data_IF_062375779900
#
_entry.id   IF_062375779900
#
_cell.length_a   1.000
_cell.length_b   1.000
_cell.length_c   1.000
_cell.angle_alpha   90.00
_cell.angle_beta   90.00
_cell.angle_gamma   90.00
#
_symmetry.space_group_name_H-M   'P 1'
#
loop_
_entity.id
_entity.type
_entity.pdbx_description
1 polymer ?
#
# COMPACT_ATOMS: atom_id res chain seq x y z
N UNK A 1 2.88 19.52 -5.89
CA UNK A 1 1.88 18.17 -6.80
C UNK A 1 3.28 17.23 -7.36
N UNK A 2 3.16 16.48 -6.91
CA UNK A 2 4.22 14.83 -7.58
C UNK A 2 3.64 14.81 -8.82
N UNK A 3 4.96 14.27 -9.44
CA UNK A 3 4.86 13.48 -11.07
C UNK A 3 3.56 12.25 -11.01
N UNK A 4 4.22 11.30 -9.69
CA UNK A 4 3.21 10.44 -9.76
C UNK A 4 1.43 10.69 -9.39
N UNK A 5 1.18 11.81 -8.16
CA UNK A 5 0.15 12.38 -8.16
C UNK A 5 -0.63 12.68 -9.31
N UNK A 6 -0.33 13.28 -10.39
CA UNK A 6 -1.00 14.05 -11.58
C UNK A 6 -1.22 12.90 -12.20
N UNK A 7 0.15 11.88 -12.32
CA UNK A 7 -0.14 10.63 -13.12
C UNK A 7 -1.42 10.20 -13.07
N UNK A 8 -1.74 10.06 -10.91
CA UNK A 8 -2.66 9.05 -10.63
C UNK A 8 -4.36 9.61 -10.69
N UNK A 9 -4.32 11.17 -11.15
CA UNK A 9 -5.57 11.65 -10.79
C UNK A 9 -5.71 11.80 -12.52
N UNK A 10 -5.00 11.97 -13.87
CA UNK A 10 -5.28 11.63 -15.06
C UNK A 10 -5.58 10.10 -15.15
N UNK A 11 -4.73 9.34 -14.41
CA UNK A 11 -5.16 7.59 -14.48
C UNK A 11 -7.08 7.39 -14.21
N UNK A 12 -7.40 8.04 -12.89
CA UNK A 12 -8.22 7.67 -12.49
C UNK A 12 -9.31 8.43 -12.97
N UNK A 13 -9.47 9.54 -13.66
CA UNK A 13 -10.05 9.73 -14.77
C UNK A 13 -10.24 9.13 -15.90
N UNK A 14 -9.44 8.48 -16.23
CA UNK A 14 -9.82 7.55 -17.62
C UNK A 14 -10.17 6.24 -16.79
N UNK A 15 -9.93 6.02 -16.00
CA UNK A 15 -10.82 4.70 -15.17
C UNK A 15 -12.40 4.86 -15.07
N UNK A 16 -12.76 6.08 -14.60
CA UNK A 16 -13.58 6.48 -14.81
C UNK A 16 -14.95 6.02 -16.04
N UNK A 17 -14.09 6.42 -17.19
CA UNK A 17 -14.42 6.88 -18.44
C UNK A 17 -14.63 5.26 -19.19
N UNK A 18 -13.96 4.37 -18.28
CA UNK A 18 -13.60 3.36 -18.80
C UNK A 18 -14.75 2.61 -17.78
N UNK A 19 -15.49 2.46 -16.76
CA UNK A 19 -16.23 2.32 -15.77
C UNK A 19 -17.50 2.68 -16.65
N UNK A 20 -17.67 4.07 -16.54
CA UNK A 20 -18.77 4.69 -17.24
C UNK A 20 -18.85 3.48 -18.83
N UNK A 21 -18.10 3.37 -19.94
CA UNK A 21 -18.43 2.58 -21.04
C UNK A 21 -18.77 1.08 -20.78
N UNK A 22 -18.12 0.32 -19.62
CA UNK A 22 -18.68 -0.77 -18.78
C UNK A 22 -20.18 -0.94 -18.46
N UNK A 23 -20.39 0.41 -17.76
CA UNK A 23 -21.96 0.22 -17.55
C UNK A 23 -22.90 0.05 -18.45
N UNK A 24 -22.65 0.91 -19.63
CA UNK A 24 -23.49 0.80 -20.93
C UNK A 24 -23.32 -0.17 -22.13
N UNK A 25 -22.44 -1.13 -21.91
CA UNK A 25 -22.23 -2.76 -22.15
C UNK A 25 -24.15 -3.43 -21.85
N UNK A 26 -24.54 -3.88 -23.18
CA UNK A 26 -25.71 -5.07 -22.79
C UNK A 26 -25.71 -5.93 -22.29
N UNK A 27 -26.06 -6.28 -20.98
CA UNK A 27 -26.27 -7.21 -20.24
C UNK A 27 -26.03 -8.72 -20.98
N UNK A 28 -26.23 -8.97 -22.05
CA UNK A 28 -26.24 -9.97 -23.13
C UNK A 28 -25.95 -9.53 -24.27
N UNK A 29 -24.35 -10.19 -24.39
CA UNK A 29 -23.96 -9.85 -25.82
C UNK A 29 -25.12 -10.91 -26.95
N UNK A 30 -26.43 -9.86 -27.48
CA UNK A 30 -26.86 -10.54 -28.52
C UNK A 30 -26.05 -10.84 -29.80
N UNK A 31 -25.20 -10.36 -30.15
CA UNK A 31 -24.07 -10.04 -31.58
C UNK A 31 -22.78 -10.43 -31.25
N UNK A 32 -22.00 -10.91 -32.05
CA UNK A 32 -21.09 -11.31 -32.43
C UNK A 32 -20.16 -10.36 -32.21
N UNK A 33 -20.74 -9.39 -32.37
CA UNK A 33 -19.84 -8.13 -32.49
C UNK A 33 -19.69 -7.16 -31.08
N UNK A 34 -21.18 -7.58 -30.35
CA UNK A 34 -21.10 -6.89 -29.01
C UNK A 34 -20.26 -7.79 -28.19
N UNK A 35 -20.01 -9.08 -28.32
CA UNK A 35 -18.93 -9.89 -27.78
C UNK A 35 -17.51 -9.41 -27.97
N UNK A 36 -17.41 -8.99 -29.13
CA UNK A 36 -15.99 -8.79 -29.69
C UNK A 36 -15.45 -7.42 -28.69
N UNK A 37 -16.83 -6.16 -28.91
CA UNK A 37 -16.45 -5.30 -28.30
C UNK A 37 -15.96 -5.38 -26.89
N UNK A 38 -16.80 -6.09 -25.86
CA UNK A 38 -16.58 -6.86 -24.59
C UNK A 38 -15.33 -6.93 -24.41
N UNK A 39 -14.71 -7.70 -24.79
CA UNK A 39 -13.86 -8.16 -24.98
C UNK A 39 -12.84 -7.10 -25.25
N UNK A 40 -12.76 -6.29 -25.82
CA UNK A 40 -12.00 -4.94 -26.30
C UNK A 40 -11.78 -4.17 -25.30
N UNK A 41 -12.67 -4.05 -24.58
CA UNK A 41 -13.31 -3.19 -23.33
C UNK A 41 -12.57 -3.41 -22.15
N UNK A 42 -12.63 -4.33 -21.76
CA UNK A 42 -11.67 -5.77 -21.13
C UNK A 42 -10.33 -5.43 -21.15
N UNK A 43 -10.16 -5.66 -22.22
CA UNK A 43 -8.52 -5.40 -22.63
C UNK A 43 -7.78 -4.60 -22.47
N UNK A 44 -8.57 -3.14 -22.46
CA UNK A 44 -8.26 -1.71 -22.09
C UNK A 44 -8.12 -1.66 -20.78
N UNK A 45 -9.00 -1.86 -20.44
CA UNK A 45 -9.36 -1.85 -18.68
C UNK A 45 -8.22 -2.54 -18.09
N UNK A 46 -7.83 -3.59 -18.34
CA UNK A 46 -6.41 -5.00 -18.18
C UNK A 46 -5.48 -4.19 -18.28
N UNK A 47 -5.17 -3.24 -19.52
CA UNK A 47 -3.46 -2.40 -19.89
C UNK A 47 -3.83 -1.48 -18.76
N UNK A 48 -4.99 -0.74 -18.94
CA UNK A 48 -4.86 0.72 -17.73
C UNK A 48 -4.20 0.30 -16.52
N UNK A 49 -4.96 -1.24 -16.02
CA UNK A 49 -4.27 -1.41 -14.62
C UNK A 49 -2.93 -1.49 -14.29
N UNK A 50 -2.34 -2.39 -15.83
CA UNK A 50 -0.81 -2.92 -15.79
C UNK A 50 0.01 -1.64 -15.57
N UNK A 51 -0.53 -0.32 -16.39
CA UNK A 51 0.21 0.54 -16.56
C UNK A 51 0.30 1.48 -15.19
N UNK A 52 -0.89 1.18 -14.21
CA UNK A 52 -0.57 2.04 -12.99
C UNK A 52 0.03 1.22 -12.36
N UNK A 53 -0.17 -0.25 -12.47
CA UNK A 53 0.91 -1.00 -11.76
C UNK A 53 2.22 -0.87 -11.61
N UNK A 54 2.64 -0.67 -13.19
CA UNK A 54 3.85 -0.19 -14.04
C UNK A 54 4.94 1.25 -13.30
N UNK A 55 3.89 2.08 -13.14
CA UNK A 55 3.97 3.49 -12.79
C UNK A 55 4.00 3.43 -11.71
N UNK A 56 3.67 2.98 -10.50
CA UNK A 56 3.42 2.93 -9.02
C UNK A 56 5.28 1.95 -8.93
N UNK A 57 5.37 1.01 -9.54
CA UNK A 57 6.22 0.07 -8.73
C UNK A 57 7.92 0.85 -9.42
N UNK A 58 7.62 2.18 -10.63
CA UNK A 58 8.74 2.97 -10.47
C UNK A 58 8.62 4.34 -9.78
N UNK A 59 7.47 4.68 -9.18
CA UNK A 59 7.57 5.80 -8.62
C UNK A 59 8.02 4.79 -7.16
N UNK A 60 7.98 3.42 -6.50
CA UNK A 60 8.55 3.25 -5.48
C UNK A 60 9.55 2.80 -5.45
N UNK A 61 10.34 2.73 -6.40
CA UNK A 61 11.71 2.61 -6.69
C UNK A 61 12.36 4.01 -6.51
N UNK A 62 11.91 5.27 -6.28
CA UNK A 62 12.44 6.36 -6.11
C UNK A 62 12.37 7.11 -4.73
N UNK A 63 10.82 6.53 -4.23
CA UNK A 63 10.36 7.03 -3.03
C UNK A 63 9.11 6.14 -2.45
N UNK A 64 9.70 4.94 -1.69
CA UNK A 64 8.78 3.81 -1.37
C UNK A 64 7.86 4.54 0.20
N UNK A 65 8.26 5.76 0.56
CA UNK A 65 7.61 6.00 1.88
C UNK A 65 6.85 6.77 1.09
N UNK A 66 7.15 7.60 0.12
CA UNK A 66 5.73 8.43 -0.72
C UNK A 66 4.31 7.32 -1.21
N UNK A 67 4.85 6.02 -1.71
CA UNK A 67 3.84 5.53 -2.30
C UNK A 67 3.22 5.02 -1.40
N UNK A 68 3.85 4.29 0.39
CA UNK A 68 3.39 3.55 1.07
C UNK A 68 2.38 5.08 1.97
N UNK A 69 2.83 6.23 1.99
CA UNK A 69 1.97 6.81 2.48
C UNK A 69 0.49 7.25 1.70
N UNK A 70 0.56 7.32 1.02
CA UNK A 70 -0.27 7.47 -0.21
C UNK A 70 -1.10 8.89 0.12
N UNK A 71 -0.38 10.25 -0.64
CA UNK A 71 -0.97 10.81 0.44
C UNK A 71 -2.04 11.81 -0.67
N UNK A 72 -1.70 11.22 -1.78
CA UNK A 72 -2.80 11.38 -2.95
C UNK A 72 -4.15 10.68 -2.97
N UNK A 73 -4.08 9.59 -2.40
CA UNK A 73 -5.53 8.84 -1.97
C UNK A 73 -6.28 9.43 -0.75
N UNK A 74 -7.58 8.86 -0.86
CA UNK A 74 -8.80 9.41 0.34
C UNK A 74 -8.31 8.88 1.56
N UNK A 75 -8.97 9.02 2.51
CA UNK A 75 -9.06 8.68 3.83
C UNK A 75 -9.51 7.03 3.72
N UNK A 76 -11.01 7.24 2.78
CA UNK A 76 -11.27 5.59 2.73
C UNK A 76 -10.24 4.40 2.20
N UNK A 77 -9.25 4.56 1.48
CA UNK A 77 -8.94 4.24 0.81
C UNK A 77 -7.42 3.78 1.55
N UNK A 78 -6.81 4.76 1.94
CA UNK A 78 -5.61 4.86 3.10
C UNK A 78 -5.79 3.98 4.19
N UNK A 79 -7.41 4.02 4.41
CA UNK A 79 -7.82 2.82 5.74
C UNK A 79 -8.03 1.24 5.08
N UNK A 80 -8.63 1.58 3.78
CA UNK A 80 -7.76 -0.19 3.12
C UNK A 80 -6.96 -0.62 2.62
N UNK A 81 -6.33 0.06 2.56
CA UNK A 81 -4.35 -0.39 2.80
C UNK A 81 -4.24 -1.15 4.03
N UNK A 82 -5.18 -0.52 5.06
CA UNK A 82 -4.96 -1.19 6.48
C UNK A 82 -5.52 -2.10 6.56
N UNK A 83 -6.53 -2.57 5.97
CA UNK A 83 -7.45 -3.40 6.31
C UNK A 83 -7.19 -4.73 4.75
N UNK A 84 -6.10 -4.14 3.90
CA UNK A 84 -5.96 -5.28 2.99
C UNK A 84 -4.65 -6.02 3.77
N UNK A 85 -4.15 -5.66 5.65
CA UNK A 85 -3.28 -6.50 5.82
C UNK A 85 -2.36 -6.45 6.16
N UNK A 86 -1.41 -5.12 5.71
CA UNK A 86 -0.19 -4.82 5.97
C UNK A 86 0.01 -3.81 7.21
N UNK A 87 0.07 -4.28 7.91
CA UNK A 87 0.67 -3.88 9.40
C UNK A 87 2.18 -2.94 9.18
N UNK A 88 2.22 -2.10 9.55
CA UNK A 88 3.17 -1.23 9.63
C UNK A 88 4.08 -1.69 10.69
N UNK A 89 3.85 -2.07 11.73
CA UNK A 89 4.71 -2.77 12.52
C UNK A 89 5.11 -4.01 11.93
N UNK A 90 5.24 -4.54 10.95
CA UNK A 90 5.92 -5.83 10.08
C UNK A 90 6.95 -4.94 9.39
N UNK A 91 6.96 -3.84 9.00
CA UNK A 91 8.65 -2.85 8.48
C UNK A 91 9.30 -3.07 10.02
N UNK A 92 9.11 -2.93 11.13
CA UNK A 92 9.72 -2.43 12.10
C UNK A 92 10.20 -4.35 11.87
N UNK A 93 9.57 -4.98 12.17
CA UNK A 93 10.07 -6.77 12.19
C UNK A 93 10.96 -6.90 11.29
N UNK A 94 11.15 -6.91 9.79
CA UNK A 94 12.01 -6.66 8.40
C UNK A 94 13.03 -6.03 9.17
N UNK A 95 12.70 -4.83 9.25
CA UNK A 95 14.33 -4.20 9.62
C UNK A 95 15.01 -4.72 11.12
N UNK A 96 14.52 -5.23 12.11
CA UNK A 96 15.04 -5.64 13.30
C UNK A 96 15.78 -7.38 12.81
N UNK A 97 14.76 -8.55 12.38
CA UNK A 97 15.45 -9.41 11.15
C UNK A 97 16.97 -9.63 10.75
N UNK A 98 16.71 -7.67 9.88
CA UNK A 98 17.73 -7.94 8.91
C UNK A 98 19.27 -7.11 9.55
N UNK A 99 18.95 -6.32 10.78
CA UNK A 99 19.47 -5.59 11.77
C UNK A 99 20.11 -6.96 12.41
N UNK A 100 19.53 -7.77 12.94
CA UNK A 100 19.92 -8.91 13.96
C UNK A 100 20.73 -10.08 12.99
N UNK A 101 20.24 -10.31 11.64
CA UNK A 101 21.25 -11.40 11.00
C UNK A 101 22.49 -10.40 10.63
N UNK A 102 22.26 -9.27 10.05
CA UNK A 102 23.40 -8.88 9.80
C UNK A 102 24.88 -8.52 10.86
N UNK A 103 23.75 -8.17 12.31
CA UNK A 103 24.64 -8.32 13.04
C UNK A 103 25.21 -9.52 13.83
N UNK A 104 25.01 -10.09 13.41
CA UNK A 104 25.01 -11.85 14.01
C UNK A 104 26.53 -12.37 12.79
N UNK A 105 26.56 -11.68 11.64
CA UNK A 105 27.70 -11.74 10.38
C UNK A 105 28.66 -11.25 10.72
N UNK A 106 28.72 -9.70 10.88
CA UNK A 106 29.38 -8.27 11.26
C UNK A 106 29.58 -8.25 12.66
N UNK A 107 29.77 -8.38 13.83
CA UNK A 107 30.43 -8.81 14.96
C UNK A 107 31.55 -8.50 14.83
N UNK A 108 32.86 -9.80 14.00
CA UNK A 108 33.92 -9.52 13.93
C UNK A 108 34.36 -8.07 13.37
N UNK A 109 33.60 -7.46 12.12
CA UNK A 109 33.91 -6.44 11.33
C UNK A 109 33.71 -5.14 12.38
N UNK A 110 32.83 -5.04 13.70
CA UNK A 110 32.33 -3.84 14.44
C UNK A 110 33.41 -3.89 15.39
N UNK A 111 33.77 -5.36 15.86
CA UNK A 111 35.23 -5.53 17.01
C UNK A 111 36.44 -4.94 16.13
N UNK A 112 36.80 -5.03 14.79
CA UNK A 112 37.93 -4.36 14.23
C UNK A 112 37.46 -2.78 13.87
N UNK A 113 36.58 -2.00 14.42
CA UNK A 113 36.27 -0.68 13.53
C UNK A 113 35.82 -0.35 12.47
N UNK A 114 35.53 -1.52 11.31
CA UNK A 114 34.80 -1.59 10.68
C UNK A 114 33.24 -1.16 10.16
N UNK A 115 33.07 -0.12 9.95
CA UNK A 115 31.66 0.61 9.58
C UNK A 115 31.72 0.35 7.81
N UNK A 116 30.76 -0.55 7.08
CA UNK A 116 30.63 -0.75 6.12
C UNK A 116 28.73 0.28 5.69
N UNK A 117 28.55 1.02 6.19
CA UNK A 117 27.13 1.60 5.96
C UNK A 117 25.79 1.01 5.75
N UNK A 118 26.10 -0.49 6.24
CA UNK A 118 24.63 -1.01 6.06
C UNK A 118 24.13 -1.28 7.41
N UNK A 119 22.67 -1.62 7.11
CA UNK A 119 21.48 -2.00 7.93
C UNK A 119 21.71 -2.15 9.31
N UNK A 120 23.05 -2.58 9.90
CA UNK A 120 23.77 -3.25 10.82
C UNK A 120 24.63 -1.65 11.59
N UNK A 121 24.75 -0.81 11.00
CA UNK A 121 25.45 0.22 12.05
C UNK A 121 24.79 0.87 11.83
N UNK A 122 23.44 0.82 12.78
CA UNK A 122 23.07 1.82 13.99
C UNK A 122 23.08 2.08 14.95
N UNK A 123 23.42 3.57 15.58
CA UNK A 123 24.06 3.69 16.69
C UNK A 123 22.82 3.40 18.00
N UNK A 124 23.42 3.06 19.05
CA UNK A 124 22.85 3.22 19.96
C UNK A 124 21.00 4.07 20.29
N UNK A 125 21.54 5.02 19.69
CA UNK A 125 20.54 6.59 20.08
C UNK A 125 19.20 6.07 18.43
N UNK A 126 19.86 5.55 17.76
CA UNK A 126 18.92 5.35 16.55
C UNK A 126 18.26 4.57 16.35
N UNK A 127 18.51 3.04 17.33
CA UNK A 127 17.85 1.91 17.59
C UNK A 127 17.12 2.26 18.89
N UNK A 128 17.39 3.28 20.15
CA UNK A 128 16.40 3.70 20.58
C UNK A 128 14.83 4.73 20.23
N UNK A 129 15.49 5.48 19.54
CA UNK A 129 14.68 6.02 18.55
C UNK A 129 13.77 5.35 17.56
N UNK A 130 14.20 4.36 16.98
CA UNK A 130 13.37 3.30 16.29
C UNK A 130 12.29 2.63 17.05
N UNK A 131 12.82 2.51 18.28
CA UNK A 131 12.35 1.08 19.28
C UNK A 131 10.73 2.01 20.11
N UNK A 132 11.09 3.50 20.00
CA UNK A 132 9.66 4.53 20.23
C UNK A 132 9.09 5.05 19.77
N UNK A 133 9.62 4.51 18.22
CA UNK A 133 8.84 4.71 16.76
C UNK A 133 7.65 3.62 16.03
N UNK A 134 8.32 2.35 17.02
CA UNK A 134 7.85 1.15 16.89
C UNK A 134 6.35 1.23 17.73
N UNK A 135 6.49 1.60 19.13
CA UNK A 135 6.24 1.47 20.16
C UNK A 135 4.07 2.37 19.61
N UNK A 136 4.80 3.78 19.62
CA UNK A 136 4.28 4.99 19.09
C UNK A 136 3.01 4.11 17.91
N UNK A 137 3.76 3.69 16.41
CA UNK A 137 2.99 2.69 15.99
C UNK A 137 2.15 1.75 15.85
N UNK A 138 2.98 0.93 17.14
CA UNK A 138 1.49 -0.61 17.48
C UNK A 138 0.70 0.12 18.48
N UNK A 139 0.55 1.58 18.79
CA UNK A 139 -0.69 2.25 19.89
C UNK A 139 -1.45 2.53 18.70
N UNK A 140 -1.30 3.34 17.88
CA UNK A 140 -1.73 3.84 16.81
C UNK A 140 -2.64 2.37 16.69
N UNK A 141 -1.46 1.36 15.80
CA UNK A 141 -2.49 0.37 15.22
C UNK A 141 -3.18 -0.37 15.69
N UNK A 142 -3.77 -0.26 17.24
CA UNK A 142 -4.36 -0.87 18.08
C UNK A 142 -5.62 -0.15 18.44
N UNK A 143 -5.22 1.29 18.46
CA UNK A 143 -6.18 2.07 18.11
C UNK A 143 -7.51 2.39 16.99
N UNK A 144 -6.75 2.19 16.12
CA UNK A 144 -7.68 2.38 14.48
C UNK A 144 -8.40 0.60 14.56
N UNK A 145 -7.21 -0.65 15.46
CA UNK A 145 -8.10 -1.71 15.06
C UNK A 145 -9.63 -1.56 15.93
N UNK A 146 -8.97 -1.19 17.20
CA UNK A 146 -10.27 -0.92 18.10
C UNK A 146 -11.48 -0.34 17.34
N UNK A 147 -11.30 1.13 17.08
CA UNK A 147 -12.32 2.10 16.18
C UNK A 147 -12.57 1.05 14.76
N UNK A 148 -11.95 0.29 14.28
CA UNK A 148 -12.58 -0.53 13.23
C UNK A 148 -13.59 -1.49 13.92
N UNK A 149 -12.95 -2.27 14.95
CA UNK A 149 -13.94 -3.02 15.58
C UNK A 149 -15.32 -2.48 15.90
N UNK A 150 -15.76 -1.35 16.54
CA UNK A 150 -16.21 -0.71 16.92
C UNK A 150 -17.11 -0.45 15.74
N UNK A 151 -16.92 0.06 14.60
CA UNK A 151 -17.73 0.52 13.13
C UNK A 151 -18.59 -1.33 12.53
N UNK A 152 -17.52 -1.89 13.18
CA UNK A 152 -18.44 -3.58 12.58
C UNK A 152 -19.40 -3.56 13.46
N UNK A 153 -19.05 -3.65 14.29
CA UNK A 153 -20.20 -4.14 15.73
C UNK A 153 -21.31 -3.31 15.20
N UNK A 154 -20.87 -1.84 15.16
CA UNK A 154 -22.51 -0.99 15.02
C UNK A 154 -22.93 -1.49 13.60
N UNK A 155 -22.35 -1.57 12.60
CA UNK A 155 -22.99 -1.94 11.41
C UNK A 155 -24.17 -3.13 11.50
N UNK A 156 -23.31 -4.50 11.76
CA UNK A 156 -23.65 -5.52 12.33
C UNK A 156 -24.87 -5.58 13.14
N UNK A 157 -24.94 -4.37 13.99
CA UNK A 157 -25.94 -4.20 15.01
C UNK A 157 -27.37 -3.37 14.56
N UNK A 158 -26.90 -2.64 13.14
CA UNK A 158 -28.06 -1.96 12.18
C UNK A 158 -28.51 -3.01 10.96
N UNK A 159 -27.68 -3.71 10.58
CA UNK A 159 -28.18 -4.96 10.12
C UNK A 159 -29.09 -6.06 10.43
N UNK A 160 -29.28 -6.07 11.81
CA UNK A 160 -29.94 -6.99 12.23
C UNK A 160 -30.88 -6.16 12.82
N UNK A 161 -30.90 -5.01 13.02
CA UNK A 161 -32.18 -4.55 13.85
C UNK A 161 -33.41 -3.71 12.35
N UNK A 162 -33.55 -4.21 11.47
CA UNK A 162 -33.67 -4.05 10.14
C UNK A 162 -34.33 -4.92 9.59
#
# INVERSE_FOLDING_TARGET
>A
MTKFQKFHEEWHQHLRELVQQMSKLPKSCTTNQDEENTKLLIQKVISHINEYYRVKSLAAKNDILYIFSAPWSNSLERSLYWIAGWRPTTAFHIIYSECGIHLESHITNILNGFHNGDLADLSPNQLTRFSELQCETIQQENTITEQLSDWQVSTLICSFLT
#
